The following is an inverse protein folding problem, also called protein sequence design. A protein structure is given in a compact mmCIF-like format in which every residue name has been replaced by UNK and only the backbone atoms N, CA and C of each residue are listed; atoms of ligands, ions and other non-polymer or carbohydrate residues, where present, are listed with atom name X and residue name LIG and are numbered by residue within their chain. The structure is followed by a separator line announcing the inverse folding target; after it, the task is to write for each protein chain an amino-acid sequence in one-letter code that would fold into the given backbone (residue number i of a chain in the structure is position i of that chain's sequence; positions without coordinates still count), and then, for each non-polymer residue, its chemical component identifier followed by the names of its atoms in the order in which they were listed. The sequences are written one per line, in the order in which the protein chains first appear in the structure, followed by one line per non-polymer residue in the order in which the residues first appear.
data_IF_179297206490
#
_entry.id   IF_179297206490
#
_cell.length_a   1.000
_cell.length_b   1.000
_cell.length_c   1.000
_cell.angle_alpha   90.00
_cell.angle_beta   90.00
_cell.angle_gamma   90.00
#
_symmetry.space_group_name_H-M   'P 1'
#
loop_
_entity.id
_entity.type
_entity.pdbx_description
1 polymer ?
#
# COMPACT_ATOMS: atom_id res chain seq x y z
N UNK A 1 8.88 9.25 -32.84
CA UNK A 1 8.81 8.19 -32.32
C UNK A 1 8.05 7.95 -31.51
N UNK A 2 8.24 6.32 -31.27
CA UNK A 2 7.12 6.16 -30.15
C UNK A 2 7.41 5.80 -28.69
N UNK A 3 8.63 6.41 -28.21
CA UNK A 3 9.50 6.74 -27.65
C UNK A 3 9.93 5.55 -27.00
N UNK A 4 9.95 4.54 -27.53
CA UNK A 4 10.57 3.22 -27.15
C UNK A 4 11.82 2.44 -27.79
N UNK A 5 13.09 2.22 -27.22
CA UNK A 5 14.13 1.78 -27.19
C UNK A 5 14.29 0.59 -26.98
N UNK A 6 14.56 -0.22 -27.69
CA UNK A 6 14.57 -2.05 -27.55
C UNK A 6 16.08 -2.57 -27.27
N UNK A 7 16.09 -2.87 -26.21
CA UNK A 7 17.83 -3.85 -26.11
C UNK A 7 17.65 -4.90 -26.00
N UNK A 8 18.67 -5.88 -27.25
CA UNK A 8 18.48 -7.25 -26.99
C UNK A 8 19.83 -7.90 -26.83
N UNK A 9 20.03 -9.46 -26.24
CA UNK A 9 21.15 -10.19 -26.22
C UNK A 9 22.17 -8.99 -25.00
N UNK A 10 21.17 -8.50 -23.87
CA UNK A 10 22.12 -8.16 -22.77
C UNK A 10 22.53 -9.89 -21.63
N UNK A 11 24.09 -9.21 -21.68
CA UNK A 11 24.57 -10.57 -20.85
C UNK A 11 23.79 -10.11 -19.21
N UNK A 12 23.65 -11.61 -19.12
CA UNK A 12 23.08 -11.73 -17.77
C UNK A 12 24.14 -13.13 -17.02
N UNK A 13 23.86 -13.50 -15.22
CA UNK A 13 24.17 -14.77 -14.71
C UNK A 13 23.33 -15.81 -15.20
N UNK A 14 23.76 -16.94 -14.90
CA UNK A 14 23.40 -18.63 -15.53
C UNK A 14 21.32 -18.01 -14.50
N UNK A 15 20.48 -18.27 -15.10
CA UNK A 15 19.09 -18.38 -14.36
C UNK A 15 19.38 -19.24 -13.05
N UNK A 16 19.60 -20.13 -13.17
CA UNK A 16 19.99 -20.87 -12.00
C UNK A 16 20.53 -20.37 -10.59
N UNK A 17 21.57 -19.00 -10.81
CA UNK A 17 21.62 -18.22 -9.71
C UNK A 17 20.25 -17.64 -8.99
N UNK A 18 19.27 -17.29 -9.60
CA UNK A 18 18.14 -17.10 -9.32
C UNK A 18 17.09 -17.80 -8.67
N UNK A 19 17.05 -19.41 -8.69
CA UNK A 19 16.57 -20.40 -8.35
C UNK A 19 16.91 -20.77 -7.15
N UNK A 20 18.18 -20.58 -6.52
CA UNK A 20 18.15 -20.84 -4.73
C UNK A 20 19.32 -19.79 -4.54
N UNK A 21 18.54 -19.23 -2.86
CA UNK A 21 19.17 -18.94 -2.08
C UNK A 21 20.83 -19.03 -2.41
N UNK A 22 21.66 -17.56 -2.46
CA UNK A 22 22.98 -17.85 -2.85
C UNK A 22 23.79 -16.52 -2.48
N UNK A 23 24.92 -16.55 -2.55
CA UNK A 23 25.77 -15.60 -2.61
C UNK A 23 26.43 -15.18 -3.90
N UNK A 24 25.94 -15.96 -4.94
CA UNK A 24 25.89 -15.25 -6.50
C UNK A 24 25.05 -14.61 -6.46
N UNK A 25 25.56 -13.54 -7.46
CA UNK A 25 24.67 -12.62 -8.02
C UNK A 25 23.73 -12.73 -9.32
N UNK A 26 22.12 -13.01 -9.11
CA UNK A 26 21.31 -13.67 -10.04
C UNK A 26 21.08 -12.76 -11.23
N UNK A 27 21.28 -11.53 -11.28
CA UNK A 27 21.68 -10.24 -12.34
C UNK A 27 22.18 -9.66 -12.74
N UNK A 28 22.92 -8.77 -13.88
CA UNK A 28 23.44 -7.88 -14.34
C UNK A 28 23.10 -6.43 -13.73
N UNK A 29 23.48 -5.60 -13.55
CA UNK A 29 23.23 -4.52 -13.18
C UNK A 29 23.56 -3.81 -14.67
N UNK A 30 22.63 -2.98 -14.87
CA UNK A 30 23.47 -1.90 -16.40
C UNK A 30 23.01 -0.36 -15.83
N UNK A 31 23.93 0.42 -16.56
CA UNK A 31 23.59 1.88 -16.09
C UNK A 31 23.10 2.00 -18.07
N UNK A 32 22.11 3.42 -17.56
CA UNK A 32 20.93 3.39 -18.55
C UNK A 32 21.23 5.11 -19.11
N UNK A 33 21.80 5.70 -19.94
CA UNK A 33 21.71 7.38 -19.98
C UNK A 33 20.93 7.59 -21.63
N UNK A 34 19.30 8.13 -20.85
CA UNK A 34 18.64 8.77 -21.46
C UNK A 34 18.62 10.26 -22.36
N UNK A 35 18.42 10.35 -23.29
CA UNK A 35 18.96 11.67 -24.15
C UNK A 35 18.17 12.53 -25.14
N UNK A 36 17.93 13.80 -25.15
CA UNK A 36 16.72 14.13 -26.00
C UNK A 36 16.95 15.37 -26.59
N UNK A 37 16.79 15.98 -27.60
CA UNK A 37 16.77 17.47 -27.76
C UNK A 37 15.41 18.60 -27.16
N UNK A 38 15.44 18.75 -27.01
CA UNK A 38 15.17 19.92 -25.42
C UNK A 38 14.40 19.65 -24.13
N UNK A 39 14.87 18.04 -23.79
CA UNK A 39 14.54 17.73 -22.30
C UNK A 39 16.55 17.68 -22.02
N UNK A 40 16.28 17.75 -20.42
CA UNK A 40 17.39 17.23 -19.67
C UNK A 40 17.79 16.08 -19.81
N UNK A 41 19.22 15.23 -19.42
CA UNK A 41 19.74 14.13 -19.59
C UNK A 41 18.95 13.74 -18.39
N UNK A 42 18.73 11.87 -18.53
CA UNK A 42 18.22 11.22 -17.35
C UNK A 42 19.59 10.00 -17.16
N UNK A 43 20.42 10.12 -16.20
CA UNK A 43 20.91 8.65 -16.01
C UNK A 43 20.53 7.87 -15.14
N UNK A 44 20.35 6.61 -14.91
CA UNK A 44 19.84 5.37 -14.11
C UNK A 44 21.01 4.36 -14.00
N UNK A 45 21.16 4.64 -12.63
CA UNK A 45 22.16 3.15 -12.29
C UNK A 45 21.52 2.12 -11.69
N UNK A 46 22.15 0.82 -12.17
CA UNK A 46 21.78 -0.29 -10.99
C UNK A 46 20.78 -0.67 -11.78
N UNK A 47 20.07 -0.74 -13.02
CA UNK A 47 18.81 -1.61 -13.70
C UNK A 47 19.53 -3.13 -13.74
N UNK A 48 18.84 -3.64 -13.19
CA UNK A 48 19.26 -5.55 -12.88
C UNK A 48 17.85 -5.63 -14.01
N UNK A 49 18.67 -6.68 -14.79
CA UNK A 49 18.57 -7.81 -15.82
C UNK A 49 18.78 -8.69 -15.65
N UNK A 50 17.45 -9.73 -15.20
CA UNK A 50 17.86 -11.51 -15.43
C UNK A 50 17.87 -11.90 -16.42
N UNK A 51 18.20 -13.04 -16.88
CA UNK A 51 18.50 -14.23 -17.14
C UNK A 51 16.89 -14.33 -18.34
N UNK A 52 16.74 -14.77 -19.05
CA UNK A 52 15.79 -14.82 -19.68
C UNK A 52 14.31 -14.14 -19.70
N UNK A 53 14.25 -12.76 -19.02
CA UNK A 53 13.34 -11.62 -18.47
C UNK A 53 13.69 -10.41 -19.28
N UNK A 54 12.49 -10.46 -20.03
CA UNK A 54 12.25 -8.99 -20.48
C UNK A 54 12.44 -7.99 -19.24
N UNK A 55 13.07 -7.08 -19.06
CA UNK A 55 12.88 -5.79 -18.15
C UNK A 55 12.70 -4.38 -18.85
N UNK A 56 11.85 -3.83 -17.97
CA UNK A 56 11.19 -2.59 -18.87
C UNK A 56 11.35 -1.63 -17.64
N UNK A 57 12.43 -0.27 -18.78
CA UNK A 57 13.03 0.91 -17.77
C UNK A 57 11.58 2.04 -17.80
N UNK A 58 10.67 2.49 -17.35
CA UNK A 58 10.24 3.76 -17.53
C UNK A 58 11.16 4.87 -17.19
N UNK A 59 11.19 6.27 -18.03
CA UNK A 59 11.60 7.40 -17.51
C UNK A 59 11.07 8.52 -18.40
N UNK A 60 11.16 8.95 -17.49
CA UNK A 60 10.00 10.46 -17.53
C UNK A 60 11.29 11.28 -17.87
N UNK A 61 11.40 12.45 -18.93
CA UNK A 61 12.31 12.97 -19.25
C UNK A 61 11.87 15.13 -19.00
N UNK A 62 12.09 15.86 -18.20
CA UNK A 62 12.19 16.78 -17.86
C UNK A 62 12.16 17.71 -18.79
N UNK A 63 11.36 18.83 -19.64
CA UNK A 63 12.35 20.26 -20.25
C UNK A 63 13.57 20.98 -19.52
N UNK A 64 14.16 21.06 -20.76
CA UNK A 64 15.57 21.24 -20.42
C UNK A 64 15.73 22.69 -19.68
N UNK A 65 16.08 22.66 -18.10
CA UNK A 65 16.40 23.15 -17.60
C UNK A 65 17.90 23.52 -17.06
N UNK A 66 18.36 22.30 -17.49
CA UNK A 66 19.68 22.12 -16.87
C UNK A 66 20.16 21.38 -15.75
N UNK A 67 19.34 20.90 -14.82
CA UNK A 67 18.84 20.12 -13.87
C UNK A 67 19.66 18.61 -14.49
N UNK A 68 20.19 18.17 -13.53
CA UNK A 68 20.76 16.54 -13.35
C UNK A 68 19.85 15.85 -12.37
N UNK A 69 19.15 14.77 -13.56
CA UNK A 69 18.47 13.60 -13.41
C UNK A 69 19.43 12.59 -13.54
N UNK A 70 19.87 11.67 -11.75
CA UNK A 70 20.68 11.13 -11.33
C UNK A 70 19.85 9.82 -10.67
N UNK A 71 19.13 8.45 -11.12
CA UNK A 71 18.36 7.41 -10.11
C UNK A 71 19.28 6.42 -10.50
N UNK A 72 19.25 6.36 -9.15
CA UNK A 72 20.17 5.11 -8.39
C UNK A 72 19.34 3.82 -7.91
N UNK A 73 19.17 2.97 -8.50
CA UNK A 73 18.44 1.75 -8.14
C UNK A 73 18.93 0.84 -7.25
N UNK A 74 18.81 0.64 -5.90
CA UNK A 74 19.48 -0.48 -5.19
C UNK A 74 19.54 -1.62 -5.76
N UNK A 75 20.20 -2.96 -5.42
CA UNK A 75 20.26 -3.48 -5.84
C UNK A 75 18.76 -4.46 -5.19
N UNK A 76 18.13 -5.96 -5.71
CA UNK A 76 17.21 -6.32 -5.02
C UNK A 76 17.09 -6.96 -3.74
N UNK A 77 16.05 -7.22 -2.92
CA UNK A 77 16.42 -7.09 -1.28
C UNK A 77 16.83 -8.43 -1.16
N UNK A 78 16.36 -9.49 -1.77
CA UNK A 78 16.49 -10.72 -1.81
C UNK A 78 18.18 -10.91 -2.13
N UNK A 79 18.94 -10.31 -2.64
CA UNK A 79 20.60 -10.38 -3.22
C UNK A 79 21.11 -9.14 -1.66
N UNK A 80 20.31 -7.91 -2.00
CA UNK A 80 21.34 -6.91 -0.93
C UNK A 80 20.59 -7.40 0.05
N UNK A 81 20.72 -6.23 1.38
CA UNK A 81 20.49 -5.79 2.51
C UNK A 81 19.07 -6.23 2.58
N UNK A 82 18.72 -6.98 4.14
CA UNK A 82 17.04 -7.07 3.89
C UNK A 82 17.19 -6.64 5.81
N UNK A 83 16.76 -5.29 6.34
CA UNK A 83 17.26 -4.73 7.43
C UNK A 83 15.36 -5.55 7.98
N UNK A 84 15.72 -5.29 9.60
CA UNK A 84 15.06 -5.58 10.50
C UNK A 84 13.45 -5.36 10.50
N UNK A 85 12.38 -6.23 10.87
CA UNK A 85 11.41 -5.36 10.68
C UNK A 85 11.14 -4.77 11.89
N UNK A 86 10.65 -3.45 12.25
CA UNK A 86 10.28 -2.38 12.99
C UNK A 86 8.58 -2.99 13.64
N UNK A 87 8.41 -3.33 14.91
CA UNK A 87 6.97 -3.65 15.27
C UNK A 87 6.26 -2.93 15.32
N UNK A 88 4.86 -3.07 14.66
CA UNK A 88 3.91 -2.20 14.74
C UNK A 88 3.74 -1.23 15.67
N UNK A 89 3.85 -1.82 16.79
CA UNK A 89 3.37 -1.17 18.31
C UNK A 89 4.72 0.33 18.60
N UNK A 90 5.80 -0.03 17.68
CA UNK A 90 6.68 1.16 17.84
C UNK A 90 6.19 2.49 16.54
N UNK A 91 5.15 1.63 16.11
CA UNK A 91 4.95 2.99 14.64
C UNK A 91 3.67 3.35 15.46
N UNK A 92 2.86 2.25 15.99
CA UNK A 92 1.07 2.42 15.93
C UNK A 92 1.18 1.85 17.25
N UNK A 93 1.22 2.34 18.84
CA UNK A 93 0.94 1.18 20.12
C UNK A 93 -0.76 1.34 19.93
N UNK A 94 -0.67 0.01 19.96
CA UNK A 94 -2.09 -0.85 20.10
C UNK A 94 -2.63 -0.32 21.07
N UNK A 95 -4.23 0.41 21.08
CA UNK A 95 -4.61 0.69 22.41
C UNK A 95 -5.23 2.21 22.62
N UNK A 96 -3.90 3.38 21.70
CA UNK A 96 -4.35 4.67 21.90
C UNK A 96 -5.01 5.69 21.06
N UNK A 97 -5.50 4.57 20.02
CA UNK A 97 -6.11 5.20 19.04
C UNK A 97 -7.30 3.79 17.97
N UNK A 98 -8.13 3.75 18.90
CA UNK A 98 -9.12 2.94 17.92
C UNK A 98 -9.02 3.14 16.36
N UNK A 99 -9.41 2.05 15.54
CA UNK A 99 -9.15 1.83 14.24
C UNK A 99 -10.21 2.62 13.20
N UNK A 100 -9.45 3.95 12.77
CA UNK A 100 -10.15 4.38 11.44
C UNK A 100 -10.28 3.49 10.05
N UNK A 101 -11.38 2.92 9.54
CA UNK A 101 -11.41 1.94 8.31
C UNK A 101 -12.17 3.07 7.50
N UNK A 102 -12.27 2.29 6.46
CA UNK A 102 -12.72 3.08 5.39
C UNK A 102 -14.09 2.27 5.56
N UNK A 103 -15.57 2.14 5.04
CA UNK A 103 -16.58 1.15 4.96
C UNK A 103 -16.16 0.16 3.73
N UNK A 104 -15.42 0.08 3.17
CA UNK A 104 -15.57 -1.03 2.17
C UNK A 104 -14.38 -0.83 1.75
N UNK A 105 -13.34 -2.11 0.99
CA UNK A 105 -11.88 -2.22 0.59
C UNK A 105 -12.23 -1.75 -0.94
N UNK A 106 -10.85 -0.51 -1.05
CA UNK A 106 -10.71 0.26 -1.89
C UNK A 106 -9.49 -0.03 -2.90
N UNK A 107 -9.81 -0.56 -4.36
CA UNK A 107 -8.27 -0.35 -5.00
C UNK A 107 -7.77 1.51 -4.95
N UNK A 108 -6.82 2.09 -4.56
CA UNK A 108 -7.08 3.09 -5.05
C UNK A 108 -6.05 3.69 -6.69
N UNK A 109 -6.82 4.43 -7.26
CA UNK A 109 -5.79 5.33 -8.17
C UNK A 109 -4.41 5.31 -7.83
N UNK A 110 -4.17 6.35 -6.64
CA UNK A 110 -3.11 6.82 -6.34
C UNK A 110 -2.38 6.31 -5.13
N UNK A 111 -1.13 5.60 -4.49
CA UNK A 111 -0.55 5.63 -3.49
C UNK A 111 0.30 6.08 -3.28
N UNK A 112 0.30 7.34 -2.00
CA UNK A 112 1.45 8.24 -1.62
C UNK A 112 2.40 7.55 -0.86
N UNK A 113 3.88 7.39 -1.91
CA UNK A 113 5.03 6.44 -1.13
C UNK A 113 5.65 7.48 -0.65
N UNK A 114 5.86 7.65 0.93
CA UNK A 114 6.87 8.02 1.29
C UNK A 114 8.27 7.70 1.68
N UNK A 115 9.11 8.40 0.66
CA UNK A 115 10.41 7.43 0.56
C UNK A 115 11.36 8.07 1.68
N UNK A 116 11.15 7.27 3.12
CA UNK A 116 11.80 7.25 4.20
C UNK A 116 11.16 6.82 5.24
N UNK A 117 11.76 6.98 6.52
CA UNK A 117 10.96 6.44 7.88
C UNK A 117 9.85 7.29 8.53
N UNK A 118 9.12 6.72 8.63
CA UNK A 118 7.60 7.68 8.88
C UNK A 118 8.13 9.02 9.91
N UNK A 119 8.92 9.35 10.34
CA UNK A 119 9.59 10.49 10.97
C UNK A 119 10.25 11.83 10.54
N UNK A 120 10.56 10.85 9.38
CA UNK A 120 11.68 11.68 8.24
C UNK A 120 10.45 12.86 7.27
N UNK A 121 10.37 14.32 8.28
CA UNK A 121 9.82 15.23 6.96
C UNK A 121 10.44 15.79 6.10
N UNK A 122 11.77 15.51 5.76
CA UNK A 122 12.46 16.06 4.98
C UNK A 122 12.10 14.90 3.92
N UNK A 123 12.00 14.02 3.59
CA UNK A 123 11.74 12.76 2.67
C UNK A 123 10.80 13.11 1.85
N UNK A 124 10.52 13.12 0.35
CA UNK A 124 9.94 13.31 -0.54
C UNK A 124 8.66 12.10 -0.42
N UNK A 125 7.32 12.75 -0.62
CA UNK A 125 6.21 11.92 -1.09
C UNK A 125 6.13 11.84 -2.65
N UNK A 126 6.01 10.68 -3.02
CA UNK A 126 5.58 10.25 -4.51
C UNK A 126 4.55 9.48 -4.60
N UNK A 127 3.75 10.26 -5.48
CA UNK A 127 2.37 10.42 -5.75
C UNK A 127 2.30 8.95 -7.05
N UNK A 128 2.21 7.53 -6.77
CA UNK A 128 2.48 6.96 -7.69
C UNK A 128 0.89 6.18 -7.99
N UNK A 129 0.96 5.47 -8.89
CA UNK A 129 -0.68 4.54 -9.39
C UNK A 129 -0.38 3.17 -8.62
N UNK A 130 -1.38 2.69 -8.57
CA UNK A 130 -1.56 1.72 -7.40
C UNK A 130 -1.01 0.79 -8.42
N UNK A 131 -1.17 0.10 -9.53
CA UNK A 131 -0.60 -0.94 -10.37
C UNK A 131 1.43 -0.68 -10.24
N UNK A 132 1.58 0.39 -10.49
CA UNK A 132 2.97 0.74 -11.22
C UNK A 132 3.69 0.58 -9.41
N UNK A 133 2.90 1.36 -8.56
CA UNK A 133 3.23 1.06 -7.27
C UNK A 133 3.28 -0.86 -6.78
N UNK A 134 2.51 -1.86 -6.89
CA UNK A 134 2.49 -3.21 -6.87
C UNK A 134 4.08 -3.68 -8.03
N UNK A 135 3.81 -3.38 -9.26
CA UNK A 135 5.10 -3.71 -10.24
C UNK A 135 6.06 -3.85 -9.24
N UNK A 136 6.51 -1.86 -9.16
CA UNK A 136 7.94 -1.65 -8.40
C UNK A 136 8.31 -2.37 -7.57
N UNK A 137 7.11 -2.65 -6.12
CA UNK A 137 8.06 -3.04 -5.05
C UNK A 137 8.13 -4.56 -5.48
N UNK A 138 7.16 -5.64 -6.36
CA UNK A 138 7.17 -6.92 -6.83
C UNK A 138 8.71 -6.98 -7.10
N UNK A 139 9.10 -5.85 -8.48
CA UNK A 139 10.40 -6.12 -8.79
C UNK A 139 11.36 -5.84 -7.95
N UNK A 140 11.27 -5.31 -6.72
CA UNK A 140 12.42 -4.65 -5.59
C UNK A 140 12.50 -6.09 -4.68
N UNK A 141 11.44 -6.91 -4.13
CA UNK A 141 11.91 -7.79 -3.58
C UNK A 141 11.53 -9.04 -3.88
N UNK A 142 10.95 -9.67 -4.87
CA UNK A 142 10.78 -11.06 -5.84
C UNK A 142 11.81 -10.83 -7.22
N UNK A 143 11.81 -12.18 -7.16
CA UNK A 143 12.44 -12.98 -8.71
C UNK A 143 11.59 -12.92 -9.92
N UNK A 144 12.14 -12.04 -10.98
CA UNK A 144 11.09 -12.29 -11.79
C UNK A 144 11.57 -13.72 -12.60
N UNK A 145 12.65 -14.37 -12.36
CA UNK A 145 12.59 -15.80 -12.99
C UNK A 145 11.17 -16.86 -12.15
N UNK A 146 11.18 -16.39 -10.60
CA UNK A 146 10.35 -17.36 -10.13
C UNK A 146 8.60 -18.08 -10.59
N UNK A 147 8.40 -18.82 -10.96
CA UNK A 147 7.48 -19.71 -10.87
C UNK A 147 6.00 -18.63 -11.08
N UNK A 148 5.30 -18.97 -11.64
CA UNK A 148 3.99 -17.87 -11.91
C UNK A 148 3.19 -18.08 -10.46
N UNK A 149 3.15 -18.85 -10.06
CA UNK A 149 2.35 -19.32 -8.56
C UNK A 149 2.90 -18.55 -7.82
N UNK A 150 4.24 -18.97 -7.70
CA UNK A 150 4.97 -17.90 -6.26
C UNK A 150 4.81 -16.31 -6.82
N UNK A 151 5.35 -16.17 -7.75
CA UNK A 151 5.19 -14.67 -8.06
C UNK A 151 3.71 -14.43 -7.67
N UNK A 152 3.02 -15.07 -8.60
CA UNK A 152 0.95 -14.86 -7.87
C UNK A 152 1.02 -14.51 -6.06
N UNK A 153 1.16 -15.35 -5.70
CA UNK A 153 1.58 -15.52 -4.37
C UNK A 153 2.10 -14.34 -3.34
N UNK A 154 3.28 -14.11 -3.92
CA UNK A 154 3.81 -12.72 -3.11
C UNK A 154 3.10 -11.39 -3.61
N UNK A 155 2.78 -11.38 -5.06
CA UNK A 155 1.75 -10.14 -5.43
C UNK A 155 0.84 -10.08 -4.70
N UNK A 156 -0.31 -11.40 -4.12
CA UNK A 156 -1.14 -11.28 -3.21
C UNK A 156 -0.91 -10.49 -1.78
N UNK A 157 0.61 -11.20 -1.07
CA UNK A 157 0.31 -10.97 0.01
C UNK A 157 0.85 -9.40 -0.29
N UNK A 158 1.70 -9.05 -1.28
CA UNK A 158 1.84 -7.44 -1.58
C UNK A 158 1.10 -6.37 -1.67
N UNK A 159 -0.04 -6.80 -2.30
CA UNK A 159 -1.43 -6.09 -2.31
C UNK A 159 -2.13 -5.85 -1.16
N UNK A 160 -2.54 -7.03 -0.56
CA UNK A 160 -3.34 -7.07 1.06
C UNK A 160 -2.82 -6.12 1.70
N UNK A 161 -1.12 -6.23 1.75
CA UNK A 161 -0.36 -5.85 2.91
C UNK A 161 -0.88 -3.71 2.60
N UNK A 162 -0.76 -3.29 1.11
CA UNK A 162 -0.62 -2.15 0.96
C UNK A 162 -2.29 -2.05 1.19
N UNK A 163 -3.64 -2.46 0.54
CA UNK A 163 -4.64 -2.38 1.09
C UNK A 163 -5.06 -2.69 2.43
N UNK A 164 -4.15 -3.41 2.93
CA UNK A 164 -4.83 -3.02 4.75
C UNK A 164 -3.87 -1.65 5.05
N UNK A 165 -2.60 -1.13 4.27
CA UNK A 165 -2.85 0.19 4.63
C UNK A 165 -3.86 0.92 4.09
N UNK A 166 -3.87 1.18 3.31
CA UNK A 166 -5.00 1.85 2.98
C UNK A 166 -6.40 1.77 3.60
N UNK A 167 -6.88 0.49 4.11
CA UNK A 167 -8.39 0.34 4.30
C UNK A 167 -8.10 0.94 6.13
N UNK A 168 -7.20 0.71 6.73
CA UNK A 168 -6.85 1.33 8.30
C UNK A 168 -6.62 2.53 8.41
N UNK A 169 -6.53 3.60 6.61
CA UNK A 169 -5.99 4.58 6.73
C UNK A 169 -4.37 4.85 8.03
N UNK A 170 -4.06 3.58 8.33
CA UNK A 170 -2.52 3.27 9.16
C UNK A 170 -1.87 4.47 9.57
N UNK A 171 -1.44 5.26 8.19
CA UNK A 171 -0.29 6.44 8.58
C UNK A 171 -1.10 7.91 9.06
N UNK A 172 -2.26 7.70 8.05
CA UNK A 172 -3.14 9.09 7.95
C UNK A 172 -4.07 9.45 9.37
N UNK A 173 -4.41 8.35 9.61
CA UNK A 173 -5.42 8.48 11.51
C UNK A 173 -4.13 8.65 12.84
N UNK A 174 -2.86 8.81 11.95
CA UNK A 174 -1.81 9.78 12.93
C UNK A 174 -1.42 11.25 12.15
N UNK A 175 -2.13 11.66 11.27
CA UNK A 175 -1.71 13.09 11.05
C UNK A 175 -0.65 12.91 10.11
N UNK A 176 0.11 11.66 9.25
CA UNK A 176 0.51 11.41 8.12
C UNK A 176 -0.16 11.95 6.38
N UNK A 177 0.45 12.54 6.02
CA UNK A 177 -0.09 12.95 4.81
C UNK A 177 0.60 11.59 3.61
N UNK A 178 0.68 10.64 3.73
CA UNK A 178 1.20 9.02 2.96
C UNK A 178 0.37 8.01 3.32
N UNK A 179 0.41 7.87 2.21
CA UNK A 179 -0.42 5.89 2.73
C UNK A 179 0.39 4.66 3.20
N UNK A 180 1.92 4.75 2.87
CA UNK A 180 2.98 3.57 3.17
C UNK A 180 4.49 4.27 2.94
N UNK A 181 5.11 3.82 3.14
CA UNK A 181 6.79 4.25 3.32
C UNK A 181 7.49 2.96 2.40
N UNK A 182 8.56 3.38 1.77
CA UNK A 182 9.40 2.99 1.06
C UNK A 182 10.54 1.78 1.45
N UNK A 183 10.40 1.67 2.59
CA UNK A 183 11.37 0.57 3.12
C UNK A 183 10.46 -0.82 3.84
N UNK A 184 11.47 -1.60 3.90
CA UNK A 184 10.71 -3.19 4.19
C UNK A 184 11.58 -2.86 5.71
N UNK A 185 11.44 -2.32 6.37
CA UNK A 185 11.81 -2.18 7.70
C UNK A 185 10.38 -1.99 8.65
N UNK A 186 9.98 -1.19 8.10
CA UNK A 186 7.99 -0.63 8.37
C UNK A 186 7.52 -1.07 7.15
N UNK A 187 7.44 -1.39 6.29
CA UNK A 187 6.21 -1.35 4.96
C UNK A 187 7.09 -2.74 3.86
N UNK A 188 7.33 -1.78 2.90
CA UNK A 188 7.39 -2.78 1.68
C UNK A 188 8.43 -1.85 1.05
N UNK A 189 9.94 -2.53 0.14
CA UNK A 189 10.71 -1.90 -0.97
C UNK A 189 10.33 -1.37 -1.80
N UNK A 190 9.75 -0.15 -2.05
CA UNK A 190 9.62 0.51 -3.11
C UNK A 190 10.86 1.66 -3.57
N UNK A 191 11.18 1.91 -4.74
CA UNK A 191 12.45 1.94 -5.27
C UNK A 191 12.43 3.22 -5.85
N UNK A 192 12.58 5.03 -6.18
CA UNK A 192 12.02 5.78 -7.44
C UNK A 192 12.75 5.59 -8.79
N UNK A 193 12.23 5.13 -9.74
CA UNK A 193 12.85 4.87 -10.88
C UNK A 193 13.02 3.39 -11.15
N UNK A 194 12.59 2.12 -10.24
CA UNK A 194 12.73 0.72 -10.70
C UNK A 194 12.61 0.52 -11.77
N UNK A 195 13.26 0.04 -12.40
CA UNK A 195 12.89 -1.02 -13.72
C UNK A 195 11.94 -2.12 -13.07
N UNK A 196 11.16 -2.69 -14.53
CA UNK A 196 10.26 -3.96 -14.20
C UNK A 196 10.21 -4.53 -14.76
N UNK A 197 9.73 -5.87 -14.42
CA UNK A 197 9.80 -7.14 -15.38
C UNK A 197 8.43 -7.14 -15.65
N UNK A 198 8.13 -8.26 -17.31
CA UNK A 198 6.79 -8.24 -17.76
C UNK A 198 6.22 -9.32 -17.04
N UNK A 199 7.15 -10.28 -16.75
CA UNK A 199 6.59 -11.73 -15.87
C UNK A 199 5.40 -11.16 -14.44
N UNK A 200 6.44 -10.07 -13.99
CA UNK A 200 5.49 -9.62 -12.56
C UNK A 200 4.56 -9.15 -13.18
N UNK A 201 4.50 -7.74 -14.32
CA UNK A 201 3.94 -6.68 -14.62
C UNK A 201 2.76 -7.49 -14.82
N UNK A 202 2.47 -8.31 -16.39
CA UNK A 202 1.43 -9.27 -16.12
C UNK A 202 0.79 -10.40 -15.19
N UNK A 203 1.61 -10.61 -14.10
CA UNK A 203 0.56 -11.09 -12.85
C UNK A 203 -0.39 -10.02 -12.28
N UNK A 204 0.28 -8.54 -12.15
CA UNK A 204 -0.22 -7.22 -11.46
C UNK A 204 -1.29 -7.05 -12.09
N UNK A 205 -1.03 -7.12 -13.78
CA UNK A 205 -2.61 -6.84 -14.55
C UNK A 205 -3.60 -7.74 -14.46
N UNK A 206 -3.34 -9.27 -14.16
CA UNK A 206 -4.40 -9.96 -14.34
C UNK A 206 -5.22 -10.12 -12.95
N UNK A 207 -4.59 -9.34 -11.76
CA UNK A 207 -5.28 -9.45 -10.27
C UNK A 207 -5.13 -8.61 -9.36
N UNK A 208 -4.88 -7.24 -10.24
CA UNK A 208 -4.65 -5.81 -9.50
C UNK A 208 -6.17 -5.17 -8.55
N UNK A 209 -6.96 -6.00 -8.55
CA UNK A 209 -8.02 -5.98 -7.43
C UNK A 209 -8.51 -6.92 -6.34
N UNK A 210 -7.58 -7.90 -6.35
CA UNK A 210 -7.30 -8.92 -5.26
C UNK A 210 -6.87 -8.84 -3.99
N UNK A 211 -7.40 -9.08 -3.18
CA UNK A 211 -6.80 -9.02 -1.69
C UNK A 211 -7.09 -10.17 -0.88
N UNK A 212 -6.29 -11.14 -0.01
CA UNK A 212 -6.51 -12.25 1.19
C UNK A 212 -7.38 -11.48 1.72
N UNK A 213 -8.32 -11.95 2.55
CA UNK A 213 -9.38 -11.98 3.76
C UNK A 213 -9.53 -12.89 4.50
N UNK A 214 -9.96 -13.25 5.83
CA UNK A 214 -10.76 -13.87 6.30
C UNK A 214 -12.02 -13.90 6.36
N UNK A 215 -13.01 -15.24 6.47
CA UNK A 215 -14.33 -14.93 6.36
C UNK A 215 -14.87 -14.06 7.26
N UNK A 216 -15.96 -13.58 7.27
CA UNK A 216 -16.61 -12.42 7.99
C UNK A 216 -16.16 -11.47 8.07
N UNK A 217 -14.85 -11.21 7.50
CA UNK A 217 -14.15 -9.62 8.09
C UNK A 217 -13.77 -8.94 6.60
N UNK A 218 -14.35 -7.70 6.26
CA UNK A 218 -13.93 -7.12 5.08
C UNK A 218 -12.34 -6.90 5.15
N UNK A 219 -11.91 -6.35 6.09
CA UNK A 219 -10.81 -6.03 6.37
C UNK A 219 -9.23 -6.61 5.32
N UNK A 220 -8.68 -6.56 4.78
CA UNK A 220 -7.66 -7.06 4.35
C UNK A 220 -6.85 -7.49 5.18
N UNK A 221 -6.40 -8.86 5.05
CA UNK A 221 -5.39 -9.25 5.82
C UNK A 221 -3.89 -8.38 5.93
N UNK A 222 -3.25 -8.19 7.18
CA UNK A 222 -1.95 -7.11 7.21
C UNK A 222 -1.03 -8.57 6.59
N UNK A 223 -0.86 -8.79 5.71
CA UNK A 223 -0.06 -10.09 5.09
C UNK A 223 1.68 -9.81 5.20
N UNK A 224 2.33 -9.49 6.46
CA UNK A 224 3.59 -9.36 6.86
C UNK A 224 4.66 -10.62 6.07
N UNK A 225 5.88 -10.38 5.58
CA UNK A 225 6.39 -11.37 4.89
C UNK A 225 7.97 -10.89 4.95
N UNK A 226 9.04 -11.93 5.01
CA UNK A 226 10.41 -11.51 4.91
C UNK A 226 10.85 -12.70 3.79
N UNK A 227 12.64 -12.43 3.87
CA UNK A 227 13.23 -13.33 3.08
C UNK A 227 13.35 -14.84 3.18
N UNK A 228 12.84 -14.96 4.60
CA UNK A 228 12.89 -16.24 5.13
C UNK A 228 14.67 -16.46 4.73
N UNK A 229 15.45 -15.99 4.76
CA UNK A 229 17.21 -16.80 4.88
C UNK A 229 17.83 -15.90 6.22
N UNK A 230 17.85 -14.70 5.48
CA UNK A 230 18.30 -13.29 6.65
C UNK A 230 17.68 -13.32 8.01
N UNK A 231 16.33 -13.02 7.66
CA UNK A 231 15.42 -12.46 9.01
C UNK A 231 14.57 -14.00 8.67
N UNK A 232 14.11 -14.58 10.30
CA UNK A 232 13.01 -15.58 10.54
C UNK A 232 11.52 -14.97 10.79
N UNK A 233 10.76 -15.19 9.45
CA UNK A 233 9.53 -15.14 9.68
C UNK A 233 8.35 -15.95 10.12
N UNK A 234 8.60 -15.86 11.91
CA UNK A 234 7.57 -16.56 12.38
C UNK A 234 6.04 -16.18 12.35
N UNK A 235 5.04 -17.12 12.15
CA UNK A 235 3.40 -16.54 11.27
C UNK A 235 3.35 -15.15 9.81
N UNK A 236 4.69 -15.36 9.56
CA UNK A 236 4.50 -14.18 8.03
C UNK A 236 5.05 -15.41 6.92
N UNK A 237 4.53 -14.74 5.91
CA UNK A 237 5.20 -15.43 4.45
C UNK A 237 6.69 -15.36 4.02
N UNK A 238 7.25 -16.33 3.74
CA UNK A 238 8.68 -16.53 3.77
C UNK A 238 9.16 -16.46 2.15
N UNK A 239 9.86 -15.67 1.81
CA UNK A 239 9.82 -15.37 -0.13
C UNK A 239 10.52 -16.16 -0.72
N UNK A 240 11.57 -17.11 -0.17
CA UNK A 240 12.26 -18.27 -0.28
C UNK A 240 11.66 -19.53 -0.15
N UNK A 241 10.34 -19.41 0.73
CA UNK A 241 9.59 -21.08 0.97
C UNK A 241 8.04 -20.82 0.40
N UNK A 242 8.12 -19.51 -0.44
CA UNK A 242 7.14 -19.49 -1.09
C UNK A 242 7.97 -20.00 -2.68
N UNK A 243 8.61 -19.37 -2.77
CA UNK A 243 9.78 -20.20 -4.11
C UNK A 243 9.95 -21.87 -4.23
N UNK A 244 10.13 -22.14 -3.00
CA UNK A 244 10.00 -23.62 -2.83
C UNK A 244 8.84 -24.73 -3.26
N UNK A 245 7.65 -24.31 -1.92
CA UNK A 245 6.40 -24.49 -2.34
C UNK A 245 5.94 -24.76 -4.13
N UNK A 246 5.78 -23.41 -4.67
CA UNK A 246 5.68 -23.10 -6.25
C UNK A 246 6.47 -24.05 -6.98
N UNK A 247 7.47 -24.37 -6.77
CA UNK A 247 8.70 -25.15 -7.28
C UNK A 247 7.82 -27.17 -7.21
N UNK A 248 7.12 -27.01 -5.82
CA UNK A 248 6.45 -28.54 -6.16
C UNK A 248 4.81 -28.44 -6.18
N UNK A 249 4.87 -27.09 -7.71
CA UNK A 249 3.04 -27.07 -8.17
C UNK A 249 2.10 -26.71 -6.67
N UNK A 250 1.93 -26.13 -5.74
CA UNK A 250 1.47 -25.87 -5.41
C UNK A 250 0.84 -24.18 -5.52
N UNK A 251 -0.29 -24.25 -5.70
CA UNK A 251 -0.88 -23.42 -6.06
C UNK A 251 -0.70 -21.72 -5.34
N UNK A 252 -1.26 -20.48 -5.68
CA UNK A 252 -1.00 -19.19 -4.82
C UNK A 252 -1.47 -19.21 -4.03
N UNK A 253 -2.92 -19.61 -4.08
CA UNK A 253 -3.71 -20.04 -2.79
C UNK A 253 -3.05 -20.60 -1.25
N UNK A 254 -2.76 -22.26 -2.06
CA UNK A 254 -2.42 -22.94 -1.23
C UNK A 254 -0.75 -22.35 -0.62
N UNK A 255 0.01 -22.05 -0.95
CA UNK A 255 1.02 -20.75 -0.83
C UNK A 255 0.64 -20.18 0.11
N UNK A 256 -0.33 -19.65 0.23
CA UNK A 256 -0.45 -18.38 0.68
C UNK A 256 -1.39 -19.43 2.38
N UNK A 257 -2.50 -19.93 1.90
CA UNK A 257 -2.49 -20.87 3.09
C UNK A 257 -1.55 -21.30 4.14
N UNK A 258 -0.63 -21.88 3.60
CA UNK A 258 0.42 -22.40 4.55
C UNK A 258 0.87 -21.38 5.31
N UNK A 259 1.02 -20.18 4.99
CA UNK A 259 1.59 -19.07 5.70
C UNK A 259 0.44 -18.76 6.35
N UNK A 260 -0.46 -18.10 6.00
CA UNK A 260 -1.68 -17.31 6.96
C UNK A 260 -2.94 -18.07 7.27
N UNK A 261 -2.76 -19.40 7.21
CA UNK A 261 -3.88 -20.11 7.88
C UNK A 261 -4.82 -20.46 6.86
N UNK A 262 -5.62 -21.65 7.08
CA UNK A 262 -5.99 -22.61 6.32
C UNK A 262 -7.85 -21.82 5.81
N UNK A 263 -8.54 -20.78 6.43
CA UNK A 263 -9.68 -19.97 6.55
C UNK A 263 -9.25 -19.01 5.36
N UNK A 264 -8.02 -18.66 5.23
CA UNK A 264 -7.54 -17.33 4.12
C UNK A 264 -8.39 -17.92 2.63
N UNK A 265 -8.76 -16.76 2.29
CA UNK A 265 -9.43 -17.10 0.71
C UNK A 265 -9.04 -15.42 -0.25
N UNK A 266 -8.65 -15.58 -1.49
CA UNK A 266 -8.49 -14.71 -2.60
C UNK A 266 -10.43 -13.93 -2.35
N UNK A 267 -10.37 -12.70 -2.27
CA UNK A 267 -12.07 -11.65 -2.82
C UNK A 267 -11.17 -10.39 -3.42
N UNK A 268 -12.16 -9.99 -4.49
CA UNK A 268 -11.63 -8.61 -5.07
C UNK A 268 -12.62 -7.35 -4.47
N UNK A 269 -11.35 -6.29 -4.54
CA UNK A 269 -12.02 -4.75 -4.37
C UNK A 269 -13.49 -4.48 -4.67
N UNK A 270 -14.24 -4.18 -4.00
CA UNK A 270 -15.41 -3.49 -4.12
C UNK A 270 -15.77 -2.39 -4.83
N UNK A 271 -14.69 -1.42 -5.27
CA UNK A 271 -14.32 -0.05 -5.80
C UNK A 271 -13.07 0.21 -6.23
N UNK A 272 -12.84 0.93 -7.37
CA UNK A 272 -11.52 1.24 -7.66
C UNK A 272 -11.90 2.55 -7.30
N UNK A 273 -10.86 3.80 -6.99
CA UNK A 273 -11.56 5.62 -6.41
C UNK A 273 -10.36 5.95 -6.72
N UNK A 274 -10.17 7.24 -6.66
CA UNK A 274 -8.97 8.11 -6.68
C UNK A 274 -8.09 7.87 -5.40
N UNK A 275 -7.97 8.52 -4.87
CA UNK A 275 -7.13 8.27 -2.82
C UNK A 275 -8.55 8.31 -2.32
N UNK A 276 -8.62 7.44 -1.51
CA UNK A 276 -10.08 6.97 -0.84
C UNK A 276 -9.04 7.17 0.87
N UNK A 277 -10.20 8.86 1.36
CA UNK A 277 -9.91 8.91 2.23
C UNK A 277 -11.14 8.90 3.43
N UNK A 278 -10.97 8.66 4.39
CA UNK A 278 -12.24 8.80 5.25
C UNK A 278 -12.85 9.99 5.63
N UNK A 279 -11.73 11.00 6.01
CA UNK A 279 -11.74 12.48 6.26
C UNK A 279 -11.73 13.01 5.05
N UNK A 280 -12.71 14.12 4.76
CA UNK A 280 -12.90 14.78 3.62
C UNK A 280 -11.62 16.02 3.34
N UNK A 281 -11.08 16.45 3.70
CA UNK A 281 -9.97 17.09 3.72
C UNK A 281 -9.82 18.57 4.23
N UNK A 282 -11.35 18.87 4.80
CA UNK A 282 -11.52 20.09 5.60
C UNK A 282 -13.14 19.56 6.47
N UNK A 283 -12.54 21.07 7.22
CA UNK A 283 -13.50 20.55 8.06
C UNK A 283 -15.12 20.68 7.62
N UNK A 284 -15.72 19.91 8.39
CA UNK A 284 -17.45 20.09 7.57
C UNK A 284 -18.01 20.65 8.78
N UNK A 285 -19.04 22.08 8.45
CA UNK A 285 -19.43 22.76 9.43
C UNK A 285 -21.15 23.35 8.87
N UNK A 286 -22.14 24.17 9.31
CA UNK A 286 -23.57 24.65 8.19
C UNK A 286 -22.68 25.45 7.13
N UNK A 287 -23.62 24.61 6.44
CA UNK A 287 -23.60 24.79 5.03
C UNK A 287 -22.46 23.77 3.62
N UNK A 288 -22.07 23.08 4.20
CA UNK A 288 -21.05 21.97 3.66
C UNK A 288 -22.31 21.15 3.23
N UNK A 289 -21.83 20.37 2.21
CA UNK A 289 -23.04 19.00 1.48
C UNK A 289 -21.93 18.57 0.93
N UNK A 290 -22.86 17.34 0.72
CA UNK A 290 -21.97 16.02 0.08
C UNK A 290 -22.09 14.69 0.86
N UNK A 291 -21.61 13.91 0.05
CA UNK A 291 -21.39 12.38 0.47
C UNK A 291 -20.49 12.23 1.74
N UNK A 292 -19.65 13.00 1.91
CA UNK A 292 -18.96 12.91 3.73
C UNK A 292 -19.89 13.60 4.55
N UNK A 293 -20.72 14.76 3.98
CA UNK A 293 -21.59 15.27 5.18
C UNK A 293 -22.74 13.83 5.65
N UNK A 294 -23.06 13.14 4.26
CA UNK A 294 -24.13 11.92 4.86
C UNK A 294 -23.37 10.53 5.25
N UNK A 295 -22.03 10.30 5.06
CA UNK A 295 -21.40 9.64 5.57
C UNK A 295 -21.60 9.73 7.32
N UNK A 296 -21.11 11.27 7.55
CA UNK A 296 -21.20 11.84 9.41
C UNK A 296 -22.78 11.11 9.76
N UNK A 297 -23.38 12.41 8.68
CA UNK A 297 -25.18 11.59 9.18
C UNK A 297 -25.15 10.04 9.64
N UNK A 298 -24.70 9.59 8.99
CA UNK A 298 -24.72 7.84 9.15
C UNK A 298 -24.36 7.23 10.34
N UNK A 299 -22.77 8.04 10.47
CA UNK A 299 -22.20 7.23 12.00
C UNK A 299 -23.00 7.76 12.90
N UNK A 300 -23.23 8.73 13.18
CA UNK A 300 -23.79 9.90 14.24
C UNK A 300 -25.06 8.68 14.61
N UNK A 301 -25.85 8.93 13.66
CA UNK A 301 -27.35 8.17 13.72
C UNK A 301 -26.56 6.74 14.06
N UNK A 302 -25.89 5.42 14.00
CA UNK A 302 -25.39 4.52 14.61
C UNK A 302 -24.89 4.81 16.14
N UNK A 303 -24.24 5.79 16.40
CA UNK A 303 -24.00 6.36 17.59
C UNK A 303 -24.79 6.33 18.56
N UNK A 304 -25.40 7.08 17.82
CA UNK A 304 -27.04 7.82 18.78
C UNK A 304 -27.80 6.30 19.04
N UNK A 305 -27.93 5.46 18.41
CA UNK A 305 -28.33 3.85 18.92
C UNK A 305 -27.71 3.89 20.36
N UNK A 306 -26.66 3.90 20.72
CA UNK A 306 -26.42 3.76 22.10
C UNK A 306 -25.64 5.00 23.15
N UNK A 307 -25.71 6.02 22.77
CA UNK A 307 -25.73 7.16 23.17
C UNK A 307 -27.05 8.04 22.90
N UNK A 308 -27.94 7.94 23.69
CA UNK A 308 -29.88 8.40 22.99
C UNK A 308 -29.53 10.10 23.24
N UNK A 309 -28.56 10.48 23.94
CA UNK A 309 -28.56 12.25 23.86
C UNK A 309 -28.32 12.67 22.26
N UNK A 310 -27.52 11.75 22.03
CA UNK A 310 -27.63 12.46 19.96
C UNK A 310 -28.71 12.31 19.85
N UNK A 311 -29.31 13.39 18.90
CA UNK A 311 -29.90 13.62 17.83
C UNK A 311 -30.22 12.69 16.80
N UNK A 312 -31.26 11.77 16.26
CA UNK A 312 -31.61 11.22 15.04
C UNK A 312 -31.71 12.74 14.30
N UNK A 313 -30.77 12.29 12.98
CA UNK A 313 -30.33 12.99 11.97
C UNK A 313 -30.77 12.27 10.53
N UNK A 314 -31.54 13.66 9.73
CA UNK A 314 -31.76 13.16 8.28
C UNK A 314 -30.38 12.72 7.56
N UNK A 315 -30.79 12.20 6.90
CA UNK A 315 -29.13 11.74 6.22
C UNK A 315 -28.93 12.12 4.54
N UNK A 316 -29.50 13.42 4.64
CA UNK A 316 -29.65 13.97 3.53
C UNK A 316 -28.36 14.36 2.88
N UNK A 317 -27.22 14.45 3.82
CA UNK A 317 -26.22 15.47 2.79
C UNK A 317 -25.76 16.74 3.22
N UNK A 318 -26.47 17.00 4.18
CA UNK A 318 -26.74 18.58 4.61
C UNK A 318 -26.01 19.18 5.77
N UNK A 319 -25.15 19.61 6.09
CA UNK A 319 -24.87 20.15 7.32
C UNK A 319 -25.59 21.59 7.60
N UNK A 320 -26.67 20.72 8.34
CA UNK A 320 -27.39 22.04 8.63
C UNK A 320 -27.60 22.25 10.22
N UNK A 321 -28.49 23.06 10.97
CA UNK A 321 -28.45 23.39 11.96
C UNK A 321 -28.25 21.98 13.21
N UNK A 322 -29.07 21.09 12.97
CA UNK A 322 -29.59 19.48 13.12
C UNK A 322 -28.32 18.68 13.47
N UNK A 323 -27.75 19.00 12.13
CA UNK A 323 -26.17 18.64 11.90
C UNK A 323 -25.31 18.90 13.05
N UNK A 324 -24.98 19.61 13.14
CA UNK A 324 -24.35 21.05 14.10
C UNK A 324 -24.65 20.80 15.68
N UNK A 325 -25.78 20.37 15.81
CA UNK A 325 -26.31 20.03 17.13
C UNK A 325 -25.86 18.69 17.86
N UNK A 326 -26.21 17.69 16.68
CA UNK A 326 -25.89 16.31 17.00
C UNK A 326 -23.99 16.39 17.51
N UNK A 327 -22.99 16.84 16.28
CA UNK A 327 -22.13 17.12 16.62
C UNK A 327 -21.50 17.86 17.97
N UNK A 328 -22.05 18.75 18.35
CA UNK A 328 -22.11 19.49 20.01
C UNK A 328 -22.40 18.37 20.58
N UNK A 329 -23.43 17.81 20.55
CA UNK A 329 -23.65 16.67 21.57
C UNK A 329 -22.64 15.71 21.40
N UNK A 330 -22.21 14.96 20.33
CA UNK A 330 -21.06 14.47 20.47
C UNK A 330 -20.18 14.45 21.15
N UNK A 331 -19.63 15.69 20.91
CA UNK A 331 -17.84 16.44 21.29
C UNK A 331 -18.38 16.45 22.97
N UNK A 332 -19.43 17.06 23.44
CA UNK A 332 -19.59 16.45 24.26
C UNK A 332 -19.34 15.47 25.33
N UNK A 333 -20.14 14.60 24.76
CA UNK A 333 -20.04 13.03 25.13
C UNK A 333 -18.53 12.46 25.52
N UNK A 334 -17.62 13.02 24.35
CA UNK A 334 -16.14 12.39 24.35
C UNK A 334 -15.19 13.29 24.73
N UNK A 335 -15.66 14.50 25.32
CA UNK A 335 -14.93 15.23 25.73
C UNK A 335 -14.01 16.17 25.09
N UNK A 336 -14.50 16.57 23.62
CA UNK A 336 -14.11 17.31 22.32
C UNK A 336 -14.37 18.88 22.55
N UNK A 337 -14.17 19.48 22.11
CA UNK A 337 -14.10 21.15 22.31
C UNK A 337 -16.08 21.23 21.58
N UNK A 338 -16.54 21.58 22.23
CA UNK A 338 -18.14 21.72 21.58
C UNK A 338 -18.26 22.44 20.50
N UNK A 339 -17.95 23.12 19.44
CA UNK A 339 -18.14 23.80 18.59
C UNK A 339 -19.00 23.60 18.02
N UNK A 340 -19.47 22.41 17.35
CA UNK A 340 -20.54 21.52 16.58
C UNK A 340 -19.97 21.73 14.90
N UNK A 341 -18.79 21.89 14.91
CA UNK A 341 -18.35 21.86 13.95
C UNK A 341 -17.54 20.51 13.44
N UNK A 342 -17.45 19.78 12.67
CA UNK A 342 -16.49 18.21 12.42
C UNK A 342 -15.30 19.06 12.05
N UNK A 343 -14.21 19.37 12.56
CA UNK A 343 -12.90 19.11 12.40
C UNK A 343 -12.29 17.29 12.41
N UNK A 344 -11.12 17.44 12.24
CA UNK A 344 -10.35 16.15 12.17
C UNK A 344 -10.29 15.55 13.04
N UNK A 345 -10.25 16.10 14.56
CA UNK A 345 -10.15 15.46 16.11
C UNK A 345 -11.55 14.88 16.03
N UNK A 346 -12.60 15.74 15.57
CA UNK A 346 -14.12 15.59 15.80
C UNK A 346 -14.11 14.30 14.41
N UNK A 347 -13.95 14.22 13.56
CA UNK A 347 -14.20 13.50 12.50
C UNK A 347 -13.71 11.95 12.84
N UNK A 348 -12.23 11.91 13.13
CA UNK A 348 -11.61 11.29 14.11
C UNK A 348 -12.43 10.21 14.98
N UNK A 349 -12.81 10.48 16.06
CA UNK A 349 -13.49 10.35 16.90
C UNK A 349 -14.55 9.47 16.44
N UNK A 350 -15.52 10.20 15.68
CA UNK A 350 -16.63 9.66 15.15
C UNK A 350 -16.58 8.48 14.57
N UNK A 351 -15.81 8.40 13.79
CA UNK A 351 -14.95 7.06 12.54
C UNK A 351 -14.88 5.89 13.58
N UNK A 352 -13.67 6.32 15.03
CA UNK A 352 -13.62 5.28 15.92
C UNK A 352 -14.68 4.80 16.27
N UNK A 353 -15.58 5.64 16.99
CA UNK A 353 -16.67 5.14 17.66
C UNK A 353 -17.81 4.15 16.66
N UNK A 354 -17.55 4.75 15.42
CA UNK A 354 -18.41 3.77 14.37
C UNK A 354 -18.10 2.85 14.25
N UNK A 355 -16.67 2.65 14.10
CA UNK A 355 -16.08 1.22 13.68
C UNK A 355 -16.31 0.24 14.66
N UNK A 356 -16.18 0.36 16.01
CA UNK A 356 -15.95 0.04 17.38
C UNK A 356 -17.43 -0.68 17.64
N UNK A 357 -18.58 0.15 17.10
CA UNK A 357 -19.95 -0.30 16.88
C UNK A 357 -20.80 -0.94 16.20
N UNK A 358 -20.13 -0.61 15.13
CA UNK A 358 -20.42 -1.16 13.29
C UNK A 358 -19.41 -2.87 13.45
N UNK A 359 -18.81 -2.81 13.92
CA UNK A 359 -17.80 -4.54 14.39
C UNK A 359 -16.90 -4.79 12.72
N UNK A 360 -16.76 -3.41 11.99
CA UNK A 360 -16.15 -3.31 10.98
C UNK A 360 -14.73 -3.99 10.81
N UNK A 361 -13.87 -3.84 12.02
CA UNK A 361 -12.70 -4.11 12.35
C UNK A 361 -12.86 -5.64 13.11
N UNK A 362 -11.03 -6.06 12.42
CA UNK A 362 -10.90 -6.83 14.08
C UNK A 362 -9.99 -5.81 15.02
N UNK A 363 -10.66 -6.42 16.29
CA UNK A 363 -10.18 -5.50 17.36
C UNK A 363 -8.99 -6.27 18.05
#
# INVERSE_FOLDING_TARGET
GDGISIFNDLRTPPIEYSMEPGNRQPFSEYDIAVSAPGFDNVNISGSDMFSGELSIQNVKMSARDNSQNNIVIPVNTLYGDYPPKIDEEEIKPMGQSGEIVLDRVVVPEIVVVHDGPPKDTEADNYYVTYKDYIKNVASSEIYSTWPRQTIEANVLAIMSFTLNRVYTEWYRNKFYDFTITSSTAYDQKWVNGRNVFESISQVVDDIFDNYISRPNVKQPILTQYCDGKRVTCPNRLSQWGSKYLGDQNYSSIDILRYYYGQDVYINAAEQISGIPYSWPGTNLDIGSSGQKVRQLQEQLNLIGEYYSSIPVLSTDGIYGEQTAAAVKEFQRIFNLPQSGITDFPTWFTVSEKYVALAGLAEL
#
